data_IF_373283744511
#
_entry.id   IF_373283744511
#
_cell.length_a   1.000
_cell.length_b   1.000
_cell.length_c   1.000
_cell.angle_alpha   90.00
_cell.angle_beta   90.00
_cell.angle_gamma   90.00
#
_symmetry.space_group_name_H-M   'P 1'
#
loop_
_entity.id
_entity.type
_entity.pdbx_description
1 polymer ?
#
# COMPACT_ATOMS: atom_id res chain seq x y z
N UNK A 1 -1.04 13.68 -5.96
CA UNK A 1 -1.48 12.20 -5.70
C UNK A 1 -0.68 11.30 -6.13
N UNK A 2 0.14 10.32 -5.44
CA UNK A 2 0.73 9.26 -5.76
C UNK A 2 -0.26 8.17 -5.74
N UNK A 3 -0.08 7.03 -6.66
CA UNK A 3 -1.11 5.92 -6.53
C UNK A 3 -0.38 5.02 -5.66
N UNK A 4 -0.65 4.02 -4.96
CA UNK A 4 -0.19 2.94 -4.00
C UNK A 4 -0.93 2.09 -4.23
N UNK A 5 0.09 0.94 -3.78
CA UNK A 5 -0.55 -0.39 -4.06
C UNK A 5 0.00 -1.03 -2.22
N UNK A 6 0.04 -1.95 -1.33
CA UNK A 6 0.49 -2.99 -0.23
C UNK A 6 1.40 -3.52 -0.78
N UNK A 7 2.60 -3.22 -0.40
CA UNK A 7 3.90 -4.03 -0.58
C UNK A 7 3.78 -5.73 0.66
N UNK A 8 3.68 -5.07 1.83
CA UNK A 8 3.56 -5.90 2.69
C UNK A 8 3.02 -5.46 4.03
N UNK A 9 2.59 -6.37 4.95
CA UNK A 9 1.94 -6.29 6.39
C UNK A 9 2.77 -6.82 7.33
N UNK A 10 3.63 -6.00 8.20
CA UNK A 10 4.16 -6.50 9.32
C UNK A 10 3.49 -6.80 9.96
N UNK A 11 2.63 -7.64 10.58
CA UNK A 11 2.19 -8.45 11.90
C UNK A 11 3.21 -8.23 12.73
N UNK A 12 2.92 -7.55 14.32
CA UNK A 12 4.03 -7.78 15.50
C UNK A 12 3.32 -8.62 16.15
N UNK A 13 3.31 -9.10 17.29
CA UNK A 13 3.24 -9.98 18.35
C UNK A 13 3.62 -8.66 19.60
N UNK A 14 2.64 -8.33 20.87
CA UNK A 14 2.94 -8.46 21.85
C UNK A 14 2.33 -6.70 21.36
N UNK A 15 3.43 -5.48 22.53
CA UNK A 15 3.34 -3.72 22.55
C UNK A 15 3.90 -3.65 21.56
N UNK A 16 4.16 -4.26 20.70
CA UNK A 16 5.02 -3.59 18.95
C UNK A 16 3.76 -2.97 18.03
N UNK A 17 3.96 -2.06 17.33
CA UNK A 17 2.70 -1.81 16.34
C UNK A 17 2.86 -2.85 15.46
N UNK A 18 1.84 -2.83 14.48
CA UNK A 18 2.40 -3.41 13.45
C UNK A 18 2.69 -2.47 12.27
N UNK A 19 3.13 -2.78 11.05
CA UNK A 19 3.27 -2.19 10.32
C UNK A 19 3.04 -2.30 8.53
N UNK A 20 1.60 -1.42 8.35
CA UNK A 20 1.30 -1.13 6.57
C UNK A 20 2.34 -0.81 5.91
N UNK A 21 2.83 -1.63 5.03
CA UNK A 21 3.66 -0.55 3.79
C UNK A 21 3.07 -0.45 2.69
N UNK A 22 3.16 0.51 2.38
CA UNK A 22 2.19 1.26 0.20
C UNK A 22 3.74 1.53 -0.01
N UNK A 23 3.44 0.43 -1.29
CA UNK A 23 4.75 1.09 -2.13
C UNK A 23 3.75 1.12 -3.45
N UNK A 24 4.50 3.10 -3.75
CA UNK A 24 4.41 3.50 -5.16
C UNK A 24 4.21 2.80 -6.26
N UNK A 25 3.14 2.82 -7.06
CA UNK A 25 3.19 2.02 -8.10
C UNK A 25 3.81 2.08 -9.60
N UNK A 26 4.39 1.38 -9.79
CA UNK A 26 5.17 2.10 -11.36
C UNK A 26 3.96 1.85 -12.37
N UNK A 27 4.15 3.11 -13.02
CA UNK A 27 3.37 3.28 -14.46
C UNK A 27 4.43 2.88 -15.20
N UNK A 28 4.26 2.70 -16.00
CA UNK A 28 4.27 1.84 -17.14
C UNK A 28 5.44 2.82 -18.26
N UNK A 29 5.64 3.82 -17.59
CA UNK A 29 6.69 4.96 -18.72
C UNK A 29 8.09 5.02 -17.48
N UNK A 30 9.21 5.04 -18.59
CA UNK A 30 10.27 4.71 -18.29
C UNK A 30 11.53 5.80 -17.35
N UNK A 31 10.87 5.86 -16.21
CA UNK A 31 11.75 6.51 -15.40
C UNK A 31 12.44 5.63 -14.44
N UNK A 32 13.97 5.39 -14.35
CA UNK A 32 15.08 5.03 -13.88
C UNK A 32 14.90 4.87 -12.31
N UNK A 33 14.01 5.86 -11.58
CA UNK A 33 13.80 5.97 -10.35
C UNK A 33 13.36 4.99 -9.66
N UNK A 34 13.71 4.77 -8.40
CA UNK A 34 13.33 3.82 -7.13
C UNK A 34 12.57 4.52 -6.31
N UNK A 35 11.08 2.86 -6.64
CA UNK A 35 9.93 3.19 -6.12
C UNK A 35 10.29 3.54 -4.50
N UNK A 36 9.15 4.17 -3.81
CA UNK A 36 9.39 4.89 -2.99
C UNK A 36 8.07 4.05 -1.85
N UNK A 37 8.52 3.58 -0.70
CA UNK A 37 7.75 3.07 0.23
C UNK A 37 7.02 4.06 1.18
N UNK A 38 6.18 3.85 2.29
CA UNK A 38 5.69 4.75 3.03
C UNK A 38 5.01 3.44 3.66
N UNK A 39 6.11 3.47 5.07
CA UNK A 39 5.52 2.78 6.42
C UNK A 39 4.47 3.51 7.46
N UNK A 40 3.30 2.83 7.46
CA UNK A 40 2.44 3.26 8.71
C UNK A 40 2.37 2.70 9.55
N UNK A 41 1.92 3.07 10.64
CA UNK A 41 2.07 2.29 12.44
C UNK A 41 0.75 1.65 11.94
N UNK A 42 0.26 0.56 12.94
CA UNK A 42 -1.19 0.06 13.20
C UNK A 42 -1.36 -0.59 14.44
N UNK A 43 -2.19 -1.14 14.80
CA UNK A 43 -2.09 -1.78 15.42
C UNK A 43 -2.44 -3.49 14.97
N UNK A 44 -2.68 -4.88 16.03
CA UNK A 44 -2.42 -5.97 15.15
C UNK A 44 -3.82 -6.53 15.45
N UNK A 45 -4.61 -5.75 15.57
CA UNK A 45 -6.07 -6.07 14.88
C UNK A 45 -6.95 -5.18 13.47
N UNK A 46 -6.39 -4.65 13.47
CA UNK A 46 -6.59 -3.32 12.10
C UNK A 46 -5.57 -4.32 11.12
N UNK A 47 -4.34 -4.27 11.19
CA UNK A 47 -3.39 -5.35 9.98
C UNK A 47 -3.95 -6.14 10.10
N UNK A 48 -4.67 -7.61 10.88
CA UNK A 48 -5.41 -8.54 10.50
C UNK A 48 -6.55 -8.33 9.76
N UNK A 49 -7.38 -6.85 9.71
CA UNK A 49 -9.01 -6.86 9.48
C UNK A 49 -8.49 -6.73 7.79
N UNK A 50 -6.92 -6.26 7.71
CA UNK A 50 -6.40 -5.54 6.50
C UNK A 50 -6.19 -7.15 5.66
N UNK A 51 -5.85 -8.11 6.08
CA UNK A 51 -4.72 -8.89 5.99
C UNK A 51 -5.92 -10.33 5.63
N UNK A 52 -7.18 -10.16 6.09
CA UNK A 52 -8.59 -10.69 5.80
C UNK A 52 -8.73 -10.42 4.45
N UNK A 53 -8.86 -8.80 4.43
CA UNK A 53 -9.26 -8.27 2.88
C UNK A 53 -8.87 -8.80 1.53
N UNK A 54 -7.41 -9.10 1.94
CA UNK A 54 -6.33 -9.62 0.78
C UNK A 54 -6.72 -10.83 0.36
N UNK A 55 -6.72 -11.86 1.64
CA UNK A 55 -6.83 -12.66 1.45
C UNK A 55 -8.02 -13.70 0.46
N UNK A 56 -8.92 -12.68 0.17
CA UNK A 56 -10.46 -12.91 -0.67
C UNK A 56 -11.09 -14.07 0.31
N UNK A 57 -10.84 -14.37 1.40
CA UNK A 57 -11.64 -15.42 1.91
C UNK A 57 -13.03 -14.49 2.96
N UNK A 58 -14.15 -14.02 2.29
CA UNK A 58 -15.14 -13.81 2.83
C UNK A 58 -15.09 -14.58 3.91
N UNK A 59 -15.22 -14.27 5.18
CA UNK A 59 -15.42 -14.90 6.78
C UNK A 59 -17.58 -15.21 6.45
N UNK A 60 -17.81 -16.31 6.60
CA UNK A 60 -19.05 -16.96 6.64
C UNK A 60 -20.05 -15.91 7.11
N UNK A 61 -19.79 -14.60 7.81
CA UNK A 61 -20.22 -13.49 8.71
C UNK A 61 -19.86 -12.55 8.50
N UNK A 62 -19.95 -11.19 7.98
CA UNK A 62 -19.49 -9.88 7.44
C UNK A 62 -18.94 -9.56 9.09
N UNK A 63 -17.68 -9.08 9.17
CA UNK A 63 -17.05 -8.11 9.94
C UNK A 63 -17.33 -7.12 9.71
N UNK A 64 -16.69 -5.41 10.61
CA UNK A 64 -17.20 -4.26 10.88
C UNK A 64 -17.22 -3.66 9.15
N UNK A 65 -15.83 -3.67 8.46
CA UNK A 65 -15.60 -3.28 7.45
C UNK A 65 -16.29 -3.59 6.47
N UNK A 66 -16.83 -5.54 6.02
CA UNK A 66 -17.44 -5.79 5.01
C UNK A 66 -19.15 -4.88 5.38
N UNK A 67 -19.49 -4.94 6.65
CA UNK A 67 -20.86 -4.53 6.70
C UNK A 67 -20.74 -3.34 6.29
N UNK A 68 -19.79 -1.93 6.52
CA UNK A 68 -19.94 -0.92 5.93
C UNK A 68 -19.90 -0.52 4.86
N UNK A 69 -19.01 -1.12 4.06
CA UNK A 69 -19.08 -1.68 2.41
C UNK A 69 -20.48 -2.27 2.56
N UNK A 70 -21.13 -3.46 2.59
CA UNK A 70 -22.52 -3.75 2.66
C UNK A 70 -23.56 -2.20 2.58
N UNK A 71 -23.29 -1.99 3.86
CA UNK A 71 -24.00 -0.45 3.89
C UNK A 71 -24.46 0.69 3.01
N UNK A 72 -22.90 1.02 2.42
CA UNK A 72 -22.74 2.36 1.49
C UNK A 72 -23.22 1.49 0.48
N UNK A 73 -23.24 0.56 -0.15
CA UNK A 73 -23.80 -0.06 -1.23
C UNK A 73 -25.53 -0.37 -1.19
N UNK A 74 -26.12 -0.87 -0.03
CA UNK A 74 -27.63 -0.72 -0.50
C UNK A 74 -28.08 0.77 -0.05
N UNK A 75 -27.05 1.96 0.50
CA UNK A 75 -27.71 2.75 0.42
C UNK A 75 -27.13 3.69 -1.11
N UNK A 76 -27.23 2.86 -1.87
CA UNK A 76 -26.83 3.29 -3.88
C UNK A 76 -25.57 4.04 -3.96
N UNK A 77 -24.26 3.92 -2.91
CA UNK A 77 -22.92 4.68 -3.06
C UNK A 77 -21.81 3.63 -3.33
N UNK A 78 -20.84 4.37 -3.62
CA UNK A 78 -19.78 3.08 -4.02
C UNK A 78 -18.96 4.02 -3.45
N UNK A 79 -17.46 3.07 -2.75
CA UNK A 79 -16.46 3.31 -2.53
C UNK A 79 -15.40 3.82 -3.77
N UNK A 80 -15.13 4.92 -3.83
CA UNK A 80 -14.67 5.59 -5.33
C UNK A 80 -13.26 5.11 -4.85
N UNK A 81 -12.43 5.54 -4.19
CA UNK A 81 -10.72 5.23 -4.03
C UNK A 81 -10.84 5.79 -2.24
N UNK A 82 -9.55 5.78 -1.78
CA UNK A 82 -9.06 6.29 -0.55
C UNK A 82 -7.55 7.17 -0.70
N UNK A 83 -7.59 8.05 0.07
CA UNK A 83 -6.91 9.14 0.27
C UNK A 83 -5.52 9.30 1.45
N UNK A 84 -4.59 9.06 1.63
CA UNK A 84 -3.43 9.67 2.43
C UNK A 84 -3.46 11.32 2.65
N UNK A 85 -4.09 11.95 2.99
CA UNK A 85 -3.88 12.72 2.97
C UNK A 85 -2.86 14.59 3.99
N UNK A 86 -2.83 13.84 5.06
CA UNK A 86 -1.94 14.43 6.08
C UNK A 86 -1.10 13.54 7.30
N UNK A 87 -0.11 13.41 7.54
CA UNK A 87 0.66 13.23 8.07
C UNK A 87 1.57 14.10 9.04
N UNK A 88 1.33 13.91 10.59
CA UNK A 88 2.33 14.45 11.36
C UNK A 88 2.43 13.12 11.98
N UNK A 89 3.64 12.50 12.34
CA UNK A 89 4.38 11.05 12.69
C UNK A 89 4.43 11.27 14.20
N UNK A 90 3.64 10.17 14.45
CA UNK A 90 3.33 8.98 14.19
C UNK A 90 1.97 8.97 13.62
N UNK A 91 1.42 10.26 13.31
CA UNK A 91 -0.11 9.72 13.15
C UNK A 91 -0.39 10.60 11.79
N UNK A 92 -1.06 9.37 10.71
CA UNK A 92 -1.92 9.80 9.28
C UNK A 92 -2.65 9.73 9.72
N UNK A 93 -3.67 10.91 8.57
CA UNK A 93 -4.84 10.86 8.31
C UNK A 93 -5.24 10.73 6.87
N UNK A 94 -6.99 9.86 7.18
CA UNK A 94 -7.00 9.56 5.61
C UNK A 94 -8.29 9.75 5.20
N UNK A 95 -8.56 9.97 4.16
CA UNK A 95 -10.07 10.15 3.30
C UNK A 95 -10.69 9.01 2.33
N UNK A 96 -12.01 8.74 2.79
CA UNK A 96 -12.25 7.70 2.03
C UNK A 96 -13.69 8.77 1.45
N UNK A 97 -13.30 8.29 -0.08
CA UNK A 97 -14.12 9.30 -1.24
C UNK A 97 -15.20 8.24 -1.16
N UNK A 98 -16.42 8.70 -1.71
CA UNK A 98 -17.47 7.58 -1.83
C UNK A 98 -18.23 8.44 -2.80
N UNK A 99 -18.99 7.59 -3.78
CA UNK A 99 -19.88 8.41 -5.06
C UNK A 99 -21.39 7.54 -4.68
N UNK A 100 -21.79 8.90 -4.30
CA UNK A 100 -23.36 8.97 -4.46
C UNK A 100 -23.96 9.70 -5.10
N UNK A 101 -25.11 9.69 -5.65
CA UNK A 101 -26.06 10.79 -6.82
C UNK A 101 -24.96 11.09 -7.69
N UNK A 102 -24.43 10.74 -8.47
CA UNK A 102 -23.04 11.39 -9.40
C UNK A 102 -22.38 12.51 -8.12
N UNK A 103 -21.97 12.61 -6.92
CA UNK A 103 -21.24 13.53 -6.40
C UNK A 103 -20.45 12.63 -5.50
N UNK A 104 -19.04 13.01 -5.53
CA UNK A 104 -18.42 12.88 -4.25
C UNK A 104 -18.59 13.06 -3.28
N UNK A 105 -18.15 12.17 -2.00
CA UNK A 105 -18.72 12.46 -0.63
C UNK A 105 -17.59 12.22 0.07
N UNK A 106 -16.56 12.93 0.77
CA UNK A 106 -15.20 12.87 1.47
C UNK A 106 -15.28 12.78 2.95
N UNK A 107 -15.42 11.38 3.59
CA UNK A 107 -15.42 10.91 4.92
C UNK A 107 -13.95 10.93 5.30
N UNK A 108 -13.64 11.63 6.41
CA UNK A 108 -12.52 11.44 7.32
C UNK A 108 -12.45 9.89 8.27
N UNK A 109 -11.40 9.04 8.03
CA UNK A 109 -10.68 8.02 8.39
C UNK A 109 -9.47 7.68 8.96
N UNK A 110 -9.32 6.58 9.46
CA UNK A 110 -8.04 6.05 9.99
C UNK A 110 -7.54 5.77 8.89
N UNK A 111 -6.43 5.51 8.78
CA UNK A 111 -5.24 5.03 7.50
C UNK A 111 -5.96 3.29 7.49
N UNK A 112 -6.09 2.78 8.17
CA UNK A 112 -5.95 1.30 8.56
C UNK A 112 -7.64 1.30 8.43
N UNK A 113 -8.68 1.75 8.65
CA UNK A 113 -9.75 1.58 8.02
C UNK A 113 -9.90 1.76 6.53
N UNK A 114 -9.73 3.16 6.33
CA UNK A 114 -9.74 3.52 4.84
C UNK A 114 -8.84 2.23 3.97
N UNK A 115 -7.78 1.78 4.30
CA UNK A 115 -7.11 0.70 3.59
C UNK A 115 -8.09 -0.97 3.95
N UNK A 116 -8.50 -1.47 4.89
CA UNK A 116 -9.61 -2.42 5.19
C UNK A 116 -10.65 -2.20 4.07
N UNK A 117 -10.81 -0.54 3.60
CA UNK A 117 -12.20 -0.69 2.52
C UNK A 117 -11.79 -1.79 1.54
N UNK A 118 -10.49 -0.46 1.36
CA UNK A 118 -9.87 0.07 -0.17
C UNK A 118 -10.03 -1.77 -0.74
N UNK A 119 -8.80 -2.64 0.17
CA UNK A 119 -8.34 -4.20 -0.19
C UNK A 119 -9.83 -4.87 -0.54
N UNK A 120 -10.95 -4.13 -0.06
CA UNK A 120 -12.34 -5.11 -0.59
C UNK A 120 -12.64 -5.23 -1.20
N UNK A 121 -13.02 -3.84 -1.82
CA UNK A 121 -13.78 -3.16 -3.06
C UNK A 121 -13.13 -2.78 -4.07
N UNK A 122 -11.79 -3.04 -4.14
CA UNK A 122 -10.64 -2.81 -4.99
C UNK A 122 -10.71 -1.84 -5.69
N UNK A 123 -10.74 -0.84 -4.77
CA UNK A 123 -10.70 0.35 -4.44
C UNK A 123 -9.09 1.26 -4.68
N UNK A 124 -8.97 1.96 -5.40
CA UNK A 124 -7.73 2.58 -5.73
C UNK A 124 -7.21 3.41 -4.28
N UNK A 125 -5.95 3.04 -4.35
CA UNK A 125 -5.42 4.30 -2.63
C UNK A 125 -4.45 5.02 -3.19
N UNK A 126 -3.94 5.99 -2.59
CA UNK A 126 -3.54 7.18 -3.39
C UNK A 126 -2.99 7.90 -1.85
N UNK A 127 -1.53 7.90 -2.18
CA UNK A 127 -0.76 9.30 -1.07
C UNK A 127 -0.62 10.84 -1.32
N UNK A 128 -0.68 11.78 -0.52
CA UNK A 128 -0.57 12.92 -0.76
C UNK A 128 0.98 13.03 -1.30
N UNK A 129 1.55 13.70 -2.20
CA UNK A 129 3.15 13.72 -3.09
C UNK A 129 4.00 14.56 -1.95
N UNK A 130 3.53 15.01 -1.14
CA UNK A 130 4.35 15.97 0.08
C UNK A 130 4.39 14.81 1.28
N UNK A 131 3.62 14.11 1.19
CA UNK A 131 4.15 12.91 2.30
C UNK A 131 5.04 11.49 1.84
N UNK A 132 4.79 11.31 0.75
CA UNK A 132 5.81 10.37 -0.06
C UNK A 132 7.36 11.07 -0.51
N UNK A 133 7.38 12.19 -0.62
CA UNK A 133 8.37 13.16 -0.64
C UNK A 133 9.36 13.26 0.82
N UNK A 134 8.73 13.37 1.71
CA UNK A 134 9.35 13.65 3.54
C UNK A 134 9.41 12.35 3.83
N UNK A 135 8.27 11.25 3.57
CA UNK A 135 8.45 10.26 4.51
C UNK A 135 8.54 9.28 3.66
N UNK A 136 8.77 9.08 2.45
CA UNK A 136 9.00 7.99 1.61
C UNK A 136 10.46 7.60 2.01
N UNK A 137 10.34 6.01 1.97
CA UNK A 137 12.09 5.06 1.89
C UNK A 137 11.80 4.51 0.29
N UNK A 138 13.19 3.85 0.14
CA UNK A 138 13.36 3.71 -1.21
C UNK A 138 12.82 2.51 -0.79
N UNK A 139 11.86 1.96 -1.80
CA UNK A 139 11.29 0.03 -1.35
C UNK A 139 12.48 -0.82 -1.49
N UNK A 140 12.00 -1.42 -0.63
CA UNK A 140 13.11 -2.87 -0.34
C UNK A 140 13.15 -3.45 -2.09
N UNK A 141 11.65 -4.12 -2.88
CA UNK A 141 11.45 -4.40 -3.62
C UNK A 141 12.46 -3.73 -5.00
N UNK A 142 12.67 -2.32 -4.68
CA UNK A 142 14.06 -2.10 -5.75
C UNK A 142 15.64 -2.69 -5.69
N UNK A 143 15.60 -2.51 -4.46
CA UNK A 143 17.08 -2.92 -4.39
C UNK A 143 17.06 -4.83 -4.74
N UNK A 144 16.29 -5.48 -4.68
CA UNK A 144 16.17 -6.55 -4.98
C UNK A 144 16.61 -6.96 -5.98
N UNK A 145 15.69 -5.80 -6.88
CA UNK A 145 15.75 -5.93 -8.81
C UNK A 145 17.19 -5.59 -8.96
N UNK A 146 17.90 -4.75 -8.29
CA UNK A 146 19.26 -3.85 -8.19
C UNK A 146 20.35 -5.06 -8.29
N UNK A 147 20.09 -5.48 -7.17
CA UNK A 147 20.91 -6.89 -6.83
C UNK A 147 21.07 -7.73 -7.85
N UNK A 148 19.74 -8.19 -8.09
CA UNK A 148 19.77 -9.44 -9.60
C UNK A 148 20.07 -8.79 -10.62
N UNK A 149 20.25 -7.55 -11.23
CA UNK A 149 21.15 -7.10 -12.24
C UNK A 149 22.35 -6.93 -12.16
N UNK A 150 22.94 -6.66 -10.72
CA UNK A 150 24.59 -6.78 -10.74
C UNK A 150 25.02 -8.04 -10.50
N UNK A 151 24.26 -8.95 -9.88
CA UNK A 151 24.39 -10.32 -10.09
C UNK A 151 24.55 -11.14 -11.32
N UNK A 152 23.86 -10.66 -12.21
CA UNK A 152 23.62 -10.97 -13.66
C UNK A 152 24.82 -10.11 -14.85
N UNK A 153 25.41 -8.85 -14.57
CA UNK A 153 26.36 -8.18 -15.14
C UNK A 153 28.08 -8.45 -14.24
N UNK A 154 27.94 -9.29 -13.38
CA UNK A 154 28.74 -10.11 -12.39
C UNK A 154 29.11 -11.02 -12.97
N UNK A 155 27.94 -11.92 -13.70
CA UNK A 155 27.94 -13.06 -14.27
C UNK A 155 28.38 -12.69 -15.69
N UNK A 156 27.90 -12.16 -16.38
CA UNK A 156 28.52 -11.71 -17.42
C UNK A 156 30.12 -11.41 -17.73
N UNK A 157 30.51 -10.77 -16.83
CA UNK A 157 31.80 -10.23 -16.64
C UNK A 157 32.48 -11.36 -16.03
N UNK A 158 32.17 -12.22 -15.44
CA UNK A 158 33.26 -13.58 -15.20
C UNK A 158 33.03 -14.85 -16.14
N UNK A 159 32.36 -14.57 -17.02
CA UNK A 159 32.16 -15.21 -18.71
C UNK A 159 33.14 -14.73 -19.19
N UNK A 160 33.09 -13.73 -19.33
CA UNK A 160 34.23 -12.82 -20.08
C UNK A 160 35.89 -12.89 -19.86
N UNK A 161 36.31 -13.33 -19.05
CA UNK A 161 37.39 -13.80 -18.45
C UNK A 161 37.72 -15.34 -19.17
N UNK A 162 39.12 -14.50 -19.92
CA UNK A 162 39.93 -15.95 -20.27
C UNK A 162 40.59 -16.47 -19.23
N UNK A 163 41.13 -18.11 -19.06
CA UNK A 163 41.98 -18.60 -18.62
C UNK A 163 43.52 -17.71 -18.63
N UNK A 164 43.97 -17.27 -19.62
CA UNK A 164 45.18 -16.32 -20.31
C UNK A 164 45.79 -14.88 -19.25
N UNK A 165 44.29 -14.61 -18.79
CA UNK A 165 44.23 -13.22 -18.12
C UNK A 165 44.89 -13.39 -17.07
N UNK A 166 45.46 -14.57 -16.01
CA UNK A 166 45.85 -14.31 -14.85
C UNK A 166 47.26 -14.77 -15.11
#
# INVERSE_FOLDING_TARGET
MVRVDIETIVMAAGPVPSLIVLCERCSKSDSPAPLRSLSIQTGSFEAAAISRGIDSGRAERPITHDLLLDTVGALGAKLERIEIVRAEPPVFYATVVVLADGNEHKIDARPSDAIALAVRSNAPMFVEDDIMNRLGTVSAHAEEVDDEREFEKFDEFVHTLSPDDF
#
